data_IF_815357946936
#
_entry.id   IF_815357946936
#
_cell.length_a   1.000
_cell.length_b   1.000
_cell.length_c   1.000
_cell.angle_alpha   90.00
_cell.angle_beta   90.00
_cell.angle_gamma   90.00
#
_symmetry.space_group_name_H-M   'P 1'
#
loop_
_entity.id
_entity.type
_entity.pdbx_description
1 polymer ?
#
# COMPACT_ATOMS: atom_id res chain seq x y z
N UNK A 1 -7.06 7.89 -4.32
CA UNK A 1 -7.00 6.50 -5.52
C UNK A 1 -6.93 5.18 -5.33
N UNK A 2 -6.28 4.47 -5.15
CA UNK A 2 -5.99 3.21 -5.09
C UNK A 2 -6.44 3.01 -3.47
N UNK A 3 -5.82 3.38 -2.27
CA UNK A 3 -5.97 3.72 -0.91
C UNK A 3 -7.18 3.78 -0.45
N UNK A 4 -8.23 4.89 -1.32
CA UNK A 4 -9.81 5.28 -1.08
C UNK A 4 -10.88 3.74 -1.17
N UNK A 5 -9.45 3.05 -2.56
CA UNK A 5 -10.69 1.97 -2.91
C UNK A 5 -10.83 0.51 -1.69
N UNK A 6 -9.82 0.85 -1.00
CA UNK A 6 -9.90 -0.08 0.29
C UNK A 6 -10.22 0.04 1.19
N UNK A 7 -10.23 1.77 1.47
CA UNK A 7 -11.02 2.05 2.75
C UNK A 7 -12.63 1.66 2.21
N UNK A 8 -13.24 1.97 1.47
CA UNK A 8 -14.54 1.33 0.71
C UNK A 8 -14.97 0.24 0.99
N UNK A 9 -14.06 -0.81 0.89
CA UNK A 9 -14.45 -2.17 1.24
C UNK A 9 -14.59 -2.64 2.45
N UNK A 10 -13.65 -1.51 2.93
CA UNK A 10 -14.09 -1.72 4.69
C UNK A 10 -15.38 -1.15 4.99
N UNK A 11 -15.74 0.13 4.46
CA UNK A 11 -16.88 0.77 5.18
C UNK A 11 -18.08 0.03 4.29
N UNK A 12 -18.09 -0.58 3.06
CA UNK A 12 -18.93 -1.30 2.47
C UNK A 12 -19.41 -2.45 3.06
N UNK A 13 -18.33 -3.38 2.94
CA UNK A 13 -18.57 -4.95 4.04
C UNK A 13 -17.98 -5.16 5.44
N UNK A 14 -18.52 -4.29 6.28
CA UNK A 14 -18.32 -4.45 7.74
C UNK A 14 -18.34 -6.15 8.12
N UNK A 15 -17.28 -6.09 8.87
CA UNK A 15 -17.21 -7.72 9.47
C UNK A 15 -17.51 -8.98 8.40
N UNK A 16 -16.53 -8.55 7.08
CA UNK A 16 -16.04 -9.78 6.25
C UNK A 16 -14.90 -10.17 6.87
N UNK A 17 -15.08 -11.40 6.30
CA UNK A 17 -13.49 -12.21 6.14
C UNK A 17 -12.44 -10.98 5.30
N UNK A 18 -13.36 -10.24 4.20
CA UNK A 18 -12.70 -9.55 3.41
C UNK A 18 -12.09 -7.95 3.82
N UNK A 19 -12.76 -7.47 4.35
CA UNK A 19 -12.67 -6.45 5.13
C UNK A 19 -11.45 -6.09 6.41
N UNK A 20 -11.53 -7.53 6.97
CA UNK A 20 -10.73 -7.70 8.07
C UNK A 20 -8.99 -8.21 7.18
N UNK A 21 -9.12 -8.65 6.23
CA UNK A 21 -7.95 -8.94 5.75
C UNK A 21 -7.23 -8.07 4.89
N UNK A 22 -8.35 -6.73 4.07
CA UNK A 22 -7.84 -5.67 3.82
C UNK A 22 -7.26 -4.37 4.53
N UNK A 23 -7.43 -4.66 5.85
CA UNK A 23 -7.58 -3.58 7.23
C UNK A 23 -5.92 -4.24 7.26
N UNK A 24 -5.73 -5.54 7.44
CA UNK A 24 -4.64 -6.14 7.76
C UNK A 24 -3.23 -5.61 6.97
N UNK A 25 -3.75 -6.21 5.60
CA UNK A 25 -2.93 -6.09 4.39
C UNK A 25 -2.45 -4.50 4.41
N UNK A 26 -3.58 -3.61 4.34
CA UNK A 26 -3.25 -2.51 4.23
C UNK A 26 -2.22 -1.54 5.05
N UNK A 27 -2.45 -2.45 6.22
CA UNK A 27 -1.73 -1.99 7.81
C UNK A 27 -0.15 -1.72 8.05
N UNK A 28 -0.23 -3.49 6.92
CA UNK A 28 1.42 -3.54 6.74
C UNK A 28 1.88 -3.27 5.77
N UNK A 29 1.15 -3.26 4.87
CA UNK A 29 1.98 -2.45 3.43
C UNK A 29 2.47 -1.16 3.71
N UNK A 30 1.26 -0.41 4.31
CA UNK A 30 1.53 1.23 4.08
C UNK A 30 2.37 1.58 5.81
N UNK A 31 2.78 0.38 6.50
CA UNK A 31 3.39 0.42 7.95
C UNK A 31 2.66 1.67 8.25
N UNK A 32 1.61 1.27 8.73
CA UNK A 32 0.54 2.48 9.12
C UNK A 32 0.02 1.62 10.58
N UNK A 33 -0.06 2.59 11.51
CA UNK A 33 -0.46 2.36 12.98
C UNK A 33 -1.63 2.43 12.33
N UNK A 34 -2.64 2.82 11.92
CA UNK A 34 -4.22 3.37 11.64
C UNK A 34 -4.61 2.86 10.38
N UNK A 35 -6.11 3.31 10.19
CA UNK A 35 -6.59 3.31 8.94
C UNK A 35 -6.45 5.12 8.86
N UNK A 36 -6.49 5.31 7.67
CA UNK A 36 -6.81 6.90 7.63
C UNK A 36 -8.48 6.94 7.87
N UNK A 37 -9.14 7.94 8.62
CA UNK A 37 -10.17 8.28 8.80
C UNK A 37 -10.91 9.53 8.01
N UNK A 38 -11.36 9.12 7.03
CA UNK A 38 -11.76 9.99 5.76
C UNK A 38 -13.21 9.62 5.59
N UNK A 39 -14.43 10.61 5.25
CA UNK A 39 -15.07 10.62 4.99
C UNK A 39 -15.14 10.27 3.23
N UNK A 40 -15.71 8.69 2.81
CA UNK A 40 -15.59 8.15 0.88
C UNK A 40 -16.78 8.71 0.30
N UNK A 41 -17.03 9.33 -0.69
CA UNK A 41 -18.41 9.57 -1.49
C UNK A 41 -18.60 8.19 -1.66
N UNK A 42 -20.30 8.58 -2.17
CA UNK A 42 -21.05 7.53 -2.15
C UNK A 42 -20.80 6.55 -3.22
N UNK A 43 -20.08 7.04 -4.50
CA UNK A 43 -19.68 6.57 -5.85
C UNK A 43 -18.28 5.84 -5.75
N UNK A 44 -17.72 5.70 -4.51
CA UNK A 44 -16.52 5.33 -4.20
C UNK A 44 -16.88 3.80 -3.25
N UNK A 45 -17.96 3.93 -2.29
CA UNK A 45 -18.69 2.90 -2.07
C UNK A 45 -19.29 2.03 -3.33
N UNK A 46 -19.94 2.66 -3.68
CA UNK A 46 -21.14 1.86 -4.85
C UNK A 46 -19.66 1.37 -6.08
N UNK A 47 -18.88 1.84 -6.34
CA UNK A 47 -17.65 1.20 -7.18
C UNK A 47 -17.15 -0.12 -6.35
N UNK A 48 -16.84 -0.06 -4.72
CA UNK A 48 -16.80 -1.65 -4.23
C UNK A 48 -17.79 -2.43 -3.96
N UNK A 49 -19.35 -1.76 -3.97
CA UNK A 49 -20.21 -2.71 -4.18
C UNK A 49 -20.02 -3.53 -5.63
N UNK A 50 -19.68 -3.08 -7.02
CA UNK A 50 -19.50 -3.69 -8.27
C UNK A 50 -18.79 -4.29 -8.49
N UNK A 51 -17.61 -4.08 -7.19
CA UNK A 51 -16.11 -5.18 -8.10
C UNK A 51 -16.11 -6.28 -7.12
N UNK A 52 -16.82 -6.11 -5.78
CA UNK A 52 -16.79 -7.64 -5.37
C UNK A 52 -17.83 -8.22 -5.18
N UNK A 53 -18.96 -7.83 -5.13
CA UNK A 53 -20.32 -8.46 -5.43
C UNK A 53 -20.77 -8.61 -3.95
N UNK A 54 -22.57 -9.12 -3.93
CA UNK A 54 -23.30 -9.32 -2.34
C UNK A 54 -22.18 -9.55 -1.40
N UNK A 55 -21.41 -10.81 -1.79
CA UNK A 55 -20.77 -11.97 -0.87
C UNK A 55 -19.65 -12.24 -1.41
N UNK A 56 -18.71 -11.38 -0.98
CA UNK A 56 -16.67 -11.67 -1.15
C UNK A 56 -16.63 -12.20 -0.40
N UNK A 57 -15.46 -13.43 -1.44
CA UNK A 57 -14.85 -13.98 -0.70
C UNK A 57 -13.45 -13.53 0.18
N UNK A 58 -13.52 -14.04 1.47
CA UNK A 58 -11.82 -13.49 2.15
C UNK A 58 -10.89 -13.04 0.84
N UNK A 59 -10.35 -13.89 -0.11
CA UNK A 59 -9.34 -13.23 -1.33
C UNK A 59 -9.53 -12.51 -2.36
N UNK A 60 -10.66 -11.96 -2.20
CA UNK A 60 -11.52 -11.17 -3.46
C UNK A 60 -10.42 -10.41 -3.81
N UNK A 61 -10.01 -9.60 -2.81
CA UNK A 61 -8.70 -9.03 -2.67
C UNK A 61 -7.83 -9.08 -3.11
N UNK A 62 -6.79 -9.61 -3.43
CA UNK A 62 -5.72 -10.81 -3.12
C UNK A 62 -4.71 -10.12 -4.36
N UNK A 63 -5.56 -10.18 -5.41
CA UNK A 63 -4.35 -9.41 -6.44
C UNK A 63 -4.41 -7.99 -6.62
N UNK A 64 -5.49 -6.97 -6.47
CA UNK A 64 -5.25 -5.50 -5.72
C UNK A 64 -4.64 -5.53 -4.66
N UNK A 65 -4.82 -6.25 -3.28
CA UNK A 65 -3.63 -5.52 -2.25
C UNK A 65 -2.32 -6.25 -2.93
N UNK A 66 -1.61 -7.30 -3.58
CA UNK A 66 -0.48 -7.27 -4.74
C UNK A 66 -0.07 -6.24 -5.19
N UNK A 67 -1.18 -6.08 -5.79
CA UNK A 67 -0.60 -4.97 -7.10
C UNK A 67 -1.11 -2.98 -6.35
N UNK A 68 -1.21 -3.13 -5.59
CA UNK A 68 -1.61 -2.30 -4.28
C UNK A 68 0.30 -2.16 -3.47
N UNK A 69 0.49 -3.13 -2.93
CA UNK A 69 1.65 -3.35 -2.24
C UNK A 69 3.15 -2.90 -3.03
N UNK A 70 2.95 -3.83 -4.08
CA UNK A 70 4.01 -3.37 -5.33
C UNK A 70 4.32 -1.63 -5.98
N UNK A 71 2.73 -1.09 -5.96
CA UNK A 71 3.14 0.12 -5.97
C UNK A 71 3.62 1.18 -5.06
N UNK A 72 3.30 0.77 -3.81
CA UNK A 72 3.34 1.41 -2.48
C UNK A 72 5.43 1.28 -2.28
N UNK A 73 5.60 0.27 -2.48
CA UNK A 73 7.03 -0.31 -2.47
C UNK A 73 7.95 0.42 -3.40
N UNK A 74 7.53 0.37 -4.72
CA UNK A 74 7.89 0.86 -5.85
C UNK A 74 8.24 2.53 -5.80
N UNK A 75 6.97 3.10 -5.43
CA UNK A 75 7.34 4.57 -4.92
C UNK A 75 8.00 5.44 -3.24
N UNK A 76 7.98 4.46 -2.63
CA UNK A 76 8.89 4.58 -2.01
C UNK A 76 10.27 4.47 -2.05
N UNK A 77 10.88 3.39 -3.27
CA UNK A 77 11.95 3.26 -3.88
C UNK A 77 12.37 4.51 -5.05
N UNK A 78 11.64 4.85 -5.32
CA UNK A 78 11.71 6.47 -6.28
C UNK A 78 12.27 7.58 -5.17
N UNK A 79 11.36 7.79 -4.43
CA UNK A 79 11.69 8.34 -3.36
C UNK A 79 12.94 8.22 -2.49
N UNK A 80 13.29 7.14 -2.12
CA UNK A 80 14.72 6.50 -1.53
C UNK A 80 15.52 6.82 -2.60
N UNK A 81 15.39 6.50 -3.86
CA UNK A 81 16.71 6.67 -5.39
C UNK A 81 16.94 8.57 -5.03
N UNK A 82 15.97 8.96 -4.95
CA UNK A 82 15.80 10.78 -5.20
C UNK A 82 16.88 11.29 -3.97
N UNK A 83 16.24 10.71 -2.36
CA UNK A 83 17.19 11.07 -1.42
C UNK A 83 18.34 10.74 -1.41
N UNK A 84 19.11 9.75 -2.31
CA UNK A 84 20.20 9.07 -1.95
C UNK A 84 21.39 10.23 -2.90
N UNK A 85 20.65 10.41 -4.08
CA UNK A 85 21.17 11.61 -4.64
C UNK A 85 21.50 12.98 -4.36
N UNK A 86 20.18 13.17 -3.24
CA UNK A 86 20.68 14.45 -3.12
C UNK A 86 21.23 14.50 -1.93
N UNK A 87 21.56 13.13 -0.89
CA UNK A 87 22.51 13.23 0.04
C UNK A 87 24.12 13.02 -0.77
N UNK A 88 24.15 12.37 -1.58
CA UNK A 88 25.70 12.66 -2.09
C UNK A 88 25.61 13.72 -3.02
N UNK A 89 24.74 14.46 -3.40
CA UNK A 89 25.20 16.03 -3.78
C UNK A 89 25.77 16.46 -2.54
N UNK A 90 25.13 16.36 -1.54
CA UNK A 90 25.15 17.27 -0.28
C UNK A 90 26.43 17.07 0.17
N UNK A 91 27.48 15.57 -0.14
CA UNK A 91 28.25 14.82 0.50
C UNK A 91 27.57 14.35 2.16
N UNK A 92 26.43 14.20 2.96
CA UNK A 92 26.42 13.62 4.00
C UNK A 92 26.37 12.40 3.98
N UNK A 93 27.13 11.37 4.50
CA UNK A 93 27.77 10.21 4.37
C UNK A 93 26.83 9.83 5.43
N UNK A 94 26.14 10.25 6.18
CA UNK A 94 25.48 9.47 7.24
C UNK A 94 23.91 9.37 6.70
N UNK A 95 23.57 10.43 5.73
CA UNK A 95 22.31 10.51 4.82
C UNK A 95 22.48 9.53 3.52
N UNK A 96 23.73 9.45 3.05
CA UNK A 96 24.18 8.74 2.04
C UNK A 96 23.91 6.57 2.13
N UNK A 97 24.39 6.59 3.74
CA UNK A 97 24.08 5.11 4.05
C UNK A 97 22.89 4.91 4.34
N UNK A 98 21.98 5.46 5.24
CA UNK A 98 20.44 5.70 5.43
C UNK A 98 20.08 5.03 4.22
N UNK A 99 20.02 6.03 3.36
CA UNK A 99 19.36 5.95 2.00
C UNK A 99 19.25 5.27 1.47
N UNK A 100 20.95 4.25 0.95
CA UNK A 100 21.58 2.64 0.26
C UNK A 100 20.65 1.51 0.69
N UNK A 101 20.81 1.60 2.83
CA UNK A 101 20.13 0.84 3.14
C UNK A 101 18.55 0.57 2.98
N UNK A 102 18.24 1.89 3.02
CA UNK A 102 16.36 1.92 2.56
C UNK A 102 16.23 1.54 1.23
N UNK A 103 17.19 2.04 -0.09
CA UNK A 103 17.26 1.51 -1.39
C UNK A 103 17.28 -0.44 -1.35
N UNK A 104 18.19 -0.97 -0.72
CA UNK A 104 18.58 -2.24 -0.63
C UNK A 104 17.67 -2.90 -0.04
N UNK A 105 16.94 -2.50 1.04
CA UNK A 105 15.15 -3.10 1.58
C UNK A 105 14.18 -3.06 0.77
N UNK A 106 14.45 -2.33 -0.01
CA UNK A 106 12.90 -2.07 -0.62
C UNK A 106 13.21 -2.57 -1.70
N UNK A 107 14.05 -2.68 -2.34
CA UNK A 107 14.38 -3.43 -3.81
C UNK A 107 14.52 -4.74 -3.65
N UNK A 108 14.51 -5.69 -2.53
CA UNK A 108 14.74 -7.22 -1.88
C UNK A 108 13.11 -7.48 -2.03
N UNK A 109 12.69 -6.44 -1.13
CA UNK A 109 10.55 -6.63 -1.32
C UNK A 109 10.21 -6.45 -2.39
N UNK A 110 10.80 -5.60 -3.52
CA UNK A 110 10.28 -5.59 -4.94
C UNK A 110 10.25 -7.17 -5.77
N UNK A 111 11.92 -7.45 -5.32
CA UNK A 111 12.27 -9.05 -6.30
C UNK A 111 11.11 -10.19 -5.27
N UNK A 112 10.94 -9.87 -4.11
CA UNK A 112 10.30 -10.79 -3.73
C UNK A 112 8.43 -10.90 -3.70
N UNK A 113 8.32 -9.82 -4.67
CA UNK A 113 6.65 -9.26 -5.60
C UNK A 113 6.86 -9.78 -6.93
N UNK A 114 7.53 -9.50 -7.64
CA UNK A 114 7.75 -9.73 -9.07
C UNK A 114 8.05 -11.47 -9.47
N UNK A 115 8.09 -12.08 -8.08
CA UNK A 115 8.35 -13.68 -8.58
C UNK A 115 7.05 -14.35 -8.61
#
# INVERSE_FOLDING_TARGET
>A
MRSEQFLAVLHTYPKTLLAERVKSEYLRITEAKQLPQIALPESVLFLAEQMFGEEPSGDAANELLRAFEEAVIREAYQGAVTNLRRAEATRDAAAVTSAQVRCANLSARLATLGC
#
